data_IF_104485496501
#
_entry.id   IF_104485496501
#
_cell.length_a   1.000
_cell.length_b   1.000
_cell.length_c   1.000
_cell.angle_alpha   90.00
_cell.angle_beta   90.00
_cell.angle_gamma   90.00
#
_symmetry.space_group_name_H-M   'P 1'
#
loop_
_entity.id
_entity.type
_entity.pdbx_description
1 polymer ?
#
# COMPACT_ATOMS: atom_id res chain seq x y z
N UNK A 1 -15.80 20.09 -10.28
CA UNK A 1 -16.18 18.68 -9.79
C UNK A 1 -15.43 17.73 -10.82
N UNK A 2 -14.01 17.24 -10.46
CA UNK A 2 -13.38 16.34 -11.10
C UNK A 2 -14.26 15.19 -11.22
N UNK A 3 -14.49 14.39 -12.36
CA UNK A 3 -14.48 13.29 -12.57
C UNK A 3 -13.88 11.80 -12.22
N UNK A 4 -13.83 11.24 -11.45
CA UNK A 4 -13.24 10.26 -10.85
C UNK A 4 -13.38 8.96 -12.00
N UNK A 5 -12.14 8.54 -12.48
CA UNK A 5 -12.18 7.41 -13.52
C UNK A 5 -11.39 6.22 -12.73
N UNK A 6 -12.99 5.76 -12.88
CA UNK A 6 -12.41 3.91 -11.82
C UNK A 6 -11.12 3.38 -12.53
N UNK A 7 -10.63 2.78 -12.17
CA UNK A 7 -9.55 1.75 -12.63
C UNK A 7 -9.41 0.38 -12.65
N UNK A 8 -9.57 -0.11 -13.97
CA UNK A 8 -9.75 -1.44 -14.06
C UNK A 8 -9.09 -2.52 -13.54
N UNK A 9 -9.45 -3.05 -12.36
CA UNK A 9 -8.60 -3.67 -11.23
C UNK A 9 -7.38 -5.03 -11.78
N UNK A 10 -8.14 -5.19 -12.77
CA UNK A 10 -7.54 -6.80 -13.29
C UNK A 10 -6.63 -6.19 -14.37
N UNK A 11 -5.83 -4.96 -14.51
CA UNK A 11 -4.75 -4.48 -15.69
C UNK A 11 -3.07 -4.64 -14.60
N UNK A 12 -3.48 -5.41 -13.32
CA UNK A 12 -2.18 -4.99 -12.85
C UNK A 12 -1.77 -6.80 -11.53
N UNK A 13 -2.78 -6.97 -11.63
CA UNK A 13 -3.20 -8.62 -10.88
C UNK A 13 -2.22 -9.49 -11.75
N UNK A 14 -1.17 -9.69 -12.60
CA UNK A 14 -1.14 -10.07 -14.24
C UNK A 14 -1.35 -11.33 -14.69
N UNK A 15 -2.12 -12.58 -13.38
CA UNK A 15 -2.57 -13.31 -14.15
C UNK A 15 -3.89 -14.42 -13.36
N UNK A 16 -4.70 -14.78 -13.98
CA UNK A 16 -5.82 -15.84 -13.39
C UNK A 16 -5.69 -16.87 -13.75
N UNK A 17 -6.24 -18.06 -13.53
CA UNK A 17 -7.32 -17.91 -12.45
C UNK A 17 -7.15 -18.28 -11.13
N UNK A 18 -8.06 -17.30 -10.51
CA UNK A 18 -8.42 -17.68 -9.08
C UNK A 18 -9.17 -18.45 -8.50
N UNK A 19 -8.65 -20.08 -8.87
CA UNK A 19 -10.21 -21.01 -8.19
C UNK A 19 -10.96 -20.57 -6.69
N UNK A 20 -10.56 -19.60 -6.13
CA UNK A 20 -11.25 -19.12 -5.05
C UNK A 20 -12.12 -17.91 -5.45
N UNK A 21 -13.44 -17.65 -4.97
CA UNK A 21 -13.86 -16.39 -5.14
C UNK A 21 -12.87 -15.24 -4.41
N UNK A 22 -12.34 -14.30 -5.10
CA UNK A 22 -12.33 -13.20 -4.59
C UNK A 22 -12.81 -12.73 -3.31
N UNK A 23 -12.92 -13.09 -2.13
CA UNK A 23 -13.77 -13.08 -0.74
C UNK A 23 -13.82 -11.51 0.07
N UNK A 24 -13.17 -11.06 -0.93
CA UNK A 24 -13.37 -9.35 -1.09
C UNK A 24 -13.27 -8.10 -2.14
N UNK A 25 -14.23 -7.48 -2.09
CA UNK A 25 -13.92 -6.06 -2.98
C UNK A 25 -12.61 -5.76 -2.58
N UNK A 26 -11.63 -6.10 -3.60
CA UNK A 26 -10.52 -5.46 -3.56
C UNK A 26 -10.33 -4.38 -4.53
N UNK A 27 -9.30 -3.05 -4.09
CA UNK A 27 -9.99 -1.77 -4.78
C UNK A 27 -8.55 -1.78 -5.30
N UNK A 28 -8.57 -0.89 -6.48
CA UNK A 28 -7.41 -1.17 -7.17
C UNK A 28 -7.33 0.33 -7.85
N UNK A 29 -5.85 0.91 -7.20
CA UNK A 29 -5.83 2.36 -8.11
C UNK A 29 -5.47 2.32 -9.55
N UNK A 30 -5.97 3.52 -9.92
CA UNK A 30 -4.90 3.86 -11.88
C UNK A 30 -3.92 3.33 -12.00
N UNK A 31 -3.20 2.70 -11.45
CA UNK A 31 -1.66 2.38 -11.37
C UNK A 31 -2.10 0.86 -10.82
N UNK A 32 -2.87 0.35 -11.02
CA UNK A 32 -3.27 -1.10 -10.56
C UNK A 32 -3.33 -1.66 -9.12
N UNK A 33 -3.10 -1.17 -8.12
CA UNK A 33 -2.59 -1.31 -6.89
C UNK A 33 -3.85 -1.81 -5.94
N UNK A 34 -3.35 -2.91 -5.47
CA UNK A 34 -4.78 -3.39 -4.64
C UNK A 34 -4.21 -2.56 -3.27
N UNK A 35 -5.66 -2.03 -3.11
CA UNK A 35 -5.49 -0.57 -1.86
C UNK A 35 -6.76 -1.60 -0.50
N UNK A 36 -6.78 -1.68 0.56
CA UNK A 36 -8.12 -1.53 1.39
C UNK A 36 -8.05 0.02 1.70
N UNK A 37 -9.24 1.09 0.89
CA UNK A 37 -9.11 1.82 0.89
C UNK A 37 -9.95 2.52 2.13
N UNK A 38 -10.20 3.70 2.81
CA UNK A 38 -10.71 3.52 4.23
C UNK A 38 -12.27 3.60 3.74
N UNK A 39 -12.79 3.78 2.68
CA UNK A 39 -14.36 3.56 2.06
C UNK A 39 -14.70 1.99 2.07
N UNK A 40 -13.75 1.25 1.55
CA UNK A 40 -13.56 0.02 1.79
C UNK A 40 -13.66 -0.89 3.40
N UNK A 41 -12.89 -0.50 4.41
CA UNK A 41 -13.03 -0.27 5.24
C UNK A 41 -14.16 -0.46 6.34
N UNK A 42 -14.81 0.78 5.52
CA UNK A 42 -16.00 1.72 6.51
C UNK A 42 -17.35 1.02 5.46
N UNK A 43 -17.37 0.01 4.13
CA UNK A 43 -18.48 -0.17 3.87
C UNK A 43 -19.17 -1.56 4.46
N UNK A 44 -20.01 -1.59 4.58
CA UNK A 44 -20.76 -2.70 4.97
C UNK A 44 -21.16 -3.48 4.16
N UNK A 45 -20.35 -5.45 4.61
CA UNK A 45 -19.99 -6.49 4.09
C UNK A 45 -20.83 -6.53 3.53
N UNK A 46 -21.70 -6.20 1.93
CA UNK A 46 -22.69 -7.42 1.41
C UNK A 46 -23.44 -9.02 1.46
N UNK A 47 -22.51 -9.52 2.29
CA UNK A 47 -22.58 -10.50 2.41
C UNK A 47 -23.53 -11.05 3.25
N UNK A 48 -24.33 -10.02 3.82
CA UNK A 48 -25.41 -10.26 4.56
C UNK A 48 -26.78 -9.87 3.94
N UNK A 49 -27.13 -10.70 2.53
CA UNK A 49 -27.91 -10.60 1.42
C UNK A 49 -29.63 -11.33 2.03
N UNK A 50 -29.49 -11.70 3.49
CA UNK A 50 -30.19 -12.72 3.84
C UNK A 50 -31.73 -11.14 4.09
N UNK A 51 -32.47 -11.53 3.17
CA UNK A 51 -33.69 -10.15 2.97
C UNK A 51 -34.60 -10.35 4.22
N UNK A 52 -35.03 -11.06 5.17
CA UNK A 52 -35.37 -11.86 6.12
C UNK A 52 -35.52 -11.34 7.65
N UNK A 53 -34.50 -10.32 7.61
CA UNK A 53 -34.59 -9.65 9.21
C UNK A 53 -35.23 -7.92 9.46
N UNK A 54 -36.43 -7.41 9.48
CA UNK A 54 -36.89 -7.04 10.02
C UNK A 54 -36.70 -5.99 11.02
N UNK A 55 -36.34 -4.84 10.77
CA UNK A 55 -36.52 -4.43 12.10
C UNK A 55 -36.75 -4.30 13.42
N UNK A 56 -35.64 -4.77 13.86
CA UNK A 56 -35.12 -4.66 15.42
C UNK A 56 -34.09 -3.52 15.76
N UNK A 57 -35.22 -3.03 15.95
CA UNK A 57 -34.89 -1.31 16.59
C UNK A 57 -34.04 -1.64 17.26
N UNK A 58 -32.59 -0.67 17.24
CA UNK A 58 -31.29 -0.56 17.75
C UNK A 58 -31.57 -0.16 19.41
N UNK A 59 -32.84 0.44 19.72
CA UNK A 59 -33.40 0.45 21.35
C UNK A 59 -32.74 -0.67 22.20
N UNK A 60 -32.84 -1.93 21.30
CA UNK A 60 -32.57 -2.94 22.45
C UNK A 60 -31.37 -2.98 22.83
N UNK A 61 -30.49 -2.37 22.61
CA UNK A 61 -28.86 -2.25 22.35
C UNK A 61 -28.37 -1.67 23.33
N UNK A 62 -29.10 -0.18 23.64
CA UNK A 62 -29.37 0.59 24.72
C UNK A 62 -29.38 0.38 26.03
N UNK A 63 -30.20 -0.75 26.37
CA UNK A 63 -30.80 -0.75 27.49
C UNK A 63 -30.08 -2.59 28.21
N UNK A 64 -28.86 -3.18 26.88
CA UNK A 64 -27.75 -3.71 27.86
C UNK A 64 -26.60 -2.98 28.96
N UNK A 65 -26.41 -3.74 29.64
CA UNK A 65 -25.45 -3.55 30.99
C UNK A 65 -23.97 -2.87 29.84
N UNK A 66 -23.72 -1.95 30.03
CA UNK A 66 -22.46 -1.15 29.61
C UNK A 66 -21.26 -2.19 28.89
N UNK A 67 -20.96 -3.11 29.91
CA UNK A 67 -20.01 -4.16 29.79
C UNK A 67 -20.34 -5.03 28.69
N UNK A 68 -21.84 -5.45 28.35
CA UNK A 68 -22.11 -5.70 27.41
C UNK A 68 -22.16 -5.53 26.10
N UNK A 69 -22.42 -4.18 26.27
CA UNK A 69 -22.65 -3.13 25.09
C UNK A 69 -20.75 -3.03 24.88
N UNK A 70 -20.02 -2.90 25.48
CA UNK A 70 -18.80 -2.83 25.22
C UNK A 70 -17.85 -4.07 24.68
N UNK A 71 -18.39 -5.27 25.21
CA UNK A 71 -18.28 -6.60 24.19
C UNK A 71 -18.53 -6.77 23.05
N UNK A 72 -19.74 -6.23 22.93
CA UNK A 72 -20.51 -6.60 21.32
C UNK A 72 -19.64 -5.45 20.63
N UNK A 73 -19.57 -4.15 21.06
CA UNK A 73 -18.09 -3.27 20.00
C UNK A 73 -16.94 -3.78 19.78
N UNK A 74 -16.30 -4.64 20.93
CA UNK A 74 -15.22 -4.92 20.61
C UNK A 74 -15.07 -6.31 19.36
N UNK A 75 -16.05 -6.70 19.43
CA UNK A 75 -16.36 -8.03 18.29
C UNK A 75 -16.97 -7.48 16.98
N UNK A 76 -16.93 -6.26 16.85
CA UNK A 76 -17.98 -5.72 15.44
C UNK A 76 -16.95 -5.37 15.00
N UNK A 77 -17.25 -5.73 13.22
CA UNK A 77 -16.38 -5.42 12.02
C UNK A 77 -16.15 -3.65 11.73
N UNK A 78 -14.73 -3.44 11.30
CA UNK A 78 -14.86 -1.84 11.17
C UNK A 78 -16.10 -1.32 10.80
N UNK A 79 -16.45 -2.07 9.52
CA UNK A 79 -17.74 -1.05 8.81
C UNK A 79 -18.85 -0.64 10.02
N UNK A 80 -18.99 -1.57 10.57
CA UNK A 80 -20.05 -1.55 11.83
C UNK A 80 -19.87 -0.83 12.57
N UNK A 81 -18.33 -0.52 13.22
CA UNK A 81 -17.84 0.32 14.35
C UNK A 81 -18.09 2.62 13.73
N UNK A 82 -17.79 2.17 12.52
CA UNK A 82 -17.48 3.58 11.63
C UNK A 82 -19.27 3.83 11.61
N UNK A 83 -19.99 3.51 10.84
CA UNK A 83 -21.56 3.48 11.20
C UNK A 83 -21.80 3.85 12.69
N UNK A 84 -21.59 3.28 13.27
CA UNK A 84 -21.88 3.11 14.73
C UNK A 84 -21.68 4.63 15.32
N UNK A 85 -20.10 5.32 14.76
CA UNK A 85 -19.55 6.54 15.25
C UNK A 85 -20.64 7.50 14.34
N UNK A 86 -20.87 6.93 13.11
CA UNK A 86 -22.22 8.26 12.71
C UNK A 86 -23.45 8.44 13.15
N UNK A 87 -24.19 7.34 13.03
CA UNK A 87 -25.27 6.83 13.36
C UNK A 87 -25.88 7.09 14.93
N UNK A 88 -24.81 6.91 16.10
CA UNK A 88 -25.21 6.95 17.45
C UNK A 88 -24.40 7.53 17.82
N UNK A 89 -24.92 8.49 18.68
CA UNK A 89 -24.72 9.40 20.16
C UNK A 89 -24.08 8.88 20.77
N UNK A 90 -24.78 8.03 21.53
CA UNK A 90 -24.74 7.37 22.84
C UNK A 90 -23.43 6.27 22.64
N UNK A 91 -22.80 5.58 21.66
CA UNK A 91 -22.10 4.58 21.11
C UNK A 91 -20.69 5.61 20.63
N UNK A 92 -20.65 6.45 20.06
CA UNK A 92 -20.09 6.97 19.12
C UNK A 92 -18.56 6.85 19.96
N UNK A 93 -18.23 7.57 20.97
CA UNK A 93 -16.95 7.80 21.66
C UNK A 93 -16.44 6.56 21.37
N UNK A 94 -17.36 5.17 22.15
CA UNK A 94 -16.86 3.43 22.39
C UNK A 94 -16.18 3.16 20.64
N UNK A 95 -17.45 3.32 19.64
CA UNK A 95 -17.22 2.79 18.49
C UNK A 95 -16.22 3.54 18.01
N UNK A 96 -15.78 4.87 18.19
CA UNK A 96 -14.23 5.03 17.58
C UNK A 96 -13.17 4.58 18.68
N UNK A 97 -13.18 4.60 19.32
CA UNK A 97 -12.22 3.86 20.17
C UNK A 97 -11.95 3.11 19.74
N UNK A 98 -12.66 2.15 19.58
CA UNK A 98 -12.50 0.39 18.69
C UNK A 98 -12.43 0.41 17.13
N UNK A 99 -12.50 1.40 16.63
CA UNK A 99 -12.34 1.49 15.14
C UNK A 99 -10.94 1.95 15.20
N UNK A 100 -10.28 2.77 15.72
CA UNK A 100 -8.90 3.18 15.88
C UNK A 100 -8.24 2.66 16.58
N UNK A 101 -8.34 1.46 17.27
CA UNK A 101 -7.36 0.92 18.10
C UNK A 101 -6.74 -0.04 17.11
N UNK A 102 -7.33 -0.34 15.88
CA UNK A 102 -7.16 -1.30 14.96
C UNK A 102 -5.92 -0.66 14.68
N UNK A 103 -4.80 -1.68 14.53
CA UNK A 103 -3.26 -1.19 13.85
C UNK A 103 -3.24 -0.89 12.47
N UNK A 104 -4.03 -1.55 11.76
CA UNK A 104 -4.35 -1.54 10.23
C UNK A 104 -5.34 -0.27 9.96
N UNK A 105 -5.83 0.02 10.70
CA UNK A 105 -7.13 1.49 9.89
C UNK A 105 -6.05 2.54 9.72
N UNK A 106 -5.56 3.21 8.32
CA UNK A 106 -5.33 4.24 8.37
C UNK A 106 -6.05 5.33 7.36
N UNK A 107 -6.10 6.71 8.02
CA UNK A 107 -6.63 7.86 7.87
C UNK A 107 -6.17 8.05 6.66
N UNK A 108 -6.94 8.33 5.03
CA UNK A 108 -5.76 9.56 3.99
C UNK A 108 -6.09 10.51 4.40
N UNK A 109 -5.11 11.50 4.32
CA UNK A 109 -4.76 12.72 4.15
C UNK A 109 -3.94 13.46 3.03
N UNK A 110 -4.33 14.20 2.17
CA UNK A 110 -3.91 14.84 1.12
C UNK A 110 -2.92 15.63 1.69
N UNK A 111 -1.54 15.26 0.72
CA UNK A 111 -0.27 16.43 1.17
C UNK A 111 -0.13 17.84 0.49
N UNK A 112 -1.00 18.05 -0.42
CA UNK A 112 -1.18 19.97 -0.39
C UNK A 112 -1.42 20.36 0.98
N UNK A 113 -2.26 19.31 1.30
CA UNK A 113 -3.27 20.32 2.66
C UNK A 113 -2.15 20.03 3.69
N UNK A 114 -1.30 19.72 3.94
CA UNK A 114 -0.52 19.58 5.14
C UNK A 114 -0.02 21.02 4.63
N UNK A 115 1.20 20.36 4.42
CA UNK A 115 1.74 22.22 3.50
C UNK A 115 1.10 23.41 3.22
N UNK A 116 0.14 23.42 3.04
CA UNK A 116 -0.77 24.71 3.41
C UNK A 116 -1.28 24.88 4.83
N UNK A 117 -0.21 24.33 5.53
CA UNK A 117 -1.12 24.28 7.13
C UNK A 117 -1.99 23.67 7.75
N UNK A 118 -2.81 22.78 7.08
CA UNK A 118 -3.73 22.13 7.04
C UNK A 118 -5.15 22.68 7.58
N UNK A 119 -5.36 24.18 6.97
CA UNK A 119 -6.21 24.61 7.05
C UNK A 119 -8.21 24.17 7.29
N UNK A 120 -8.82 23.75 8.29
CA UNK A 120 -10.01 23.14 8.35
C UNK A 120 -10.79 23.62 7.13
N UNK A 121 -11.06 25.16 6.98
CA UNK A 121 -11.78 24.99 5.87
C UNK A 121 -11.76 24.37 4.40
N UNK A 122 -10.40 24.06 4.86
CA UNK A 122 -9.99 23.26 2.88
C UNK A 122 -10.27 22.11 2.73
N UNK A 123 -10.56 21.40 3.88
CA UNK A 123 -11.24 19.69 4.26
C UNK A 123 -12.88 19.75 4.42
N UNK A 124 -13.70 18.75 3.85
CA UNK A 124 -14.38 18.37 4.48
C UNK A 124 -14.62 17.39 5.68
N UNK A 125 -13.45 17.39 6.10
CA UNK A 125 -13.50 16.20 7.28
C UNK A 125 -13.29 17.01 8.91
N UNK A 126 -14.26 16.27 9.59
CA UNK A 126 -14.63 16.55 11.16
C UNK A 126 -13.27 16.03 11.55
N UNK A 127 -12.37 17.70 11.74
CA UNK A 127 -11.45 17.82 12.51
C UNK A 127 -11.39 17.32 14.00
N UNK A 128 -12.30 17.18 14.90
CA UNK A 128 -12.22 16.51 16.24
C UNK A 128 -12.41 14.85 16.13
N UNK A 129 -12.42 14.20 15.07
CA UNK A 129 -11.67 12.85 15.01
C UNK A 129 -10.67 12.74 14.44
N UNK A 130 -9.72 13.72 13.81
CA UNK A 130 -8.36 13.69 13.32
C UNK A 130 -7.66 13.30 14.88
N UNK A 131 -8.40 13.54 16.23
CA UNK A 131 -7.30 13.71 17.43
C UNK A 131 -7.13 11.76 17.47
N UNK A 132 -8.19 10.78 16.86
CA UNK A 132 -7.99 9.65 17.49
C UNK A 132 -7.18 8.43 16.58
N UNK A 133 -7.35 9.66 15.35
CA UNK A 133 -6.67 8.73 14.51
C UNK A 133 -4.66 8.86 15.07
N UNK A 134 -3.98 7.22 14.93
CA UNK A 134 -2.96 6.62 15.21
C UNK A 134 -1.94 6.50 13.64
N UNK A 135 -2.34 6.57 12.40
CA UNK A 135 -1.73 6.49 11.52
C UNK A 135 -2.49 7.08 10.05
N UNK A 136 -1.68 7.77 9.50
CA UNK A 136 -2.20 8.45 8.67
C UNK A 136 -1.37 8.08 7.51
N UNK A 137 -2.36 7.84 6.46
CA UNK A 137 -1.95 7.78 5.07
C UNK A 137 -2.05 8.97 4.22
N UNK A 138 -0.84 9.63 3.37
CA UNK A 138 -0.60 10.53 2.69
C UNK A 138 -0.79 10.76 0.84
N UNK A 139 -2.34 10.70 0.50
CA UNK A 139 -1.59 11.24 -0.81
C UNK A 139 -0.67 12.18 -1.39
N UNK A 140 0.28 11.68 -1.66
CA UNK A 140 1.52 12.36 -2.31
C UNK A 140 1.63 12.53 -3.57
N UNK A 141 1.64 14.19 -3.85
CA UNK A 141 1.19 14.34 -5.44
C UNK A 141 2.80 14.56 -5.78
N UNK A 142 3.08 14.41 -7.54
CA UNK A 142 4.59 15.19 -7.66
C UNK A 142 4.78 16.58 -7.65
N UNK A 143 3.64 17.31 -8.07
CA UNK A 143 3.68 18.37 -7.65
C UNK A 143 4.19 19.28 -6.24
N UNK A 144 4.31 18.02 -5.02
CA UNK A 144 4.99 18.76 -3.40
C UNK A 144 6.19 18.20 -3.95
N UNK A 145 6.67 17.21 -4.71
CA UNK A 145 7.96 17.02 -5.18
C UNK A 145 8.64 18.50 -5.84
N UNK A 146 8.39 18.79 -6.66
CA UNK A 146 8.75 20.08 -7.01
C UNK A 146 8.73 21.37 -6.51
N UNK A 147 7.80 21.13 -5.26
CA UNK A 147 7.55 22.46 -4.51
C UNK A 147 8.90 22.48 -3.16
N UNK A 148 8.83 20.87 -2.73
CA UNK A 148 10.43 20.76 -1.88
C UNK A 148 11.31 21.11 -2.90
N UNK A 149 11.92 20.37 -3.56
CA UNK A 149 12.77 20.36 -4.26
C UNK A 149 12.97 21.08 -5.88
N UNK A 150 13.06 22.32 -5.82
CA UNK A 150 12.49 22.81 -6.89
C UNK A 150 14.25 22.81 -7.76
N UNK A 151 13.71 22.56 -9.16
CA UNK A 151 14.65 22.25 -9.90
C UNK A 151 15.16 23.83 -10.58
N UNK A 152 16.41 24.44 -10.59
CA UNK A 152 16.81 25.54 -11.23
C UNK A 152 17.12 25.62 -12.78
N UNK A 153 17.46 26.78 -13.55
CA UNK A 153 17.32 26.65 -15.23
C UNK A 153 19.23 26.02 -15.04
N UNK A 154 19.73 26.09 -14.00
CA UNK A 154 20.84 25.42 -14.34
C UNK A 154 20.82 24.19 -13.88
N UNK A 155 20.07 23.24 -13.30
CA UNK A 155 20.26 21.93 -13.02
C UNK A 155 20.08 21.67 -11.59
N UNK A 156 20.35 22.65 -10.96
CA UNK A 156 20.28 22.83 -9.29
C UNK A 156 19.08 22.22 -8.82
N UNK A 157 19.25 21.64 -7.66
CA UNK A 157 18.01 21.60 -6.97
C UNK A 157 18.23 21.93 -5.83
N UNK A 158 17.35 23.27 -5.61
CA UNK A 158 17.58 24.29 -4.21
C UNK A 158 15.88 23.37 -3.62
N UNK A 159 16.24 22.96 -2.14
CA UNK A 159 15.48 22.69 -1.15
C UNK A 159 14.75 23.31 -0.24
N UNK A 160 13.70 23.31 -0.36
CA UNK A 160 12.48 24.05 1.02
C UNK A 160 12.36 23.79 1.98
N UNK A 161 13.49 23.56 2.91
CA UNK A 161 13.46 22.73 3.95
C UNK A 161 12.20 23.06 4.80
N UNK A 162 11.86 24.74 4.89
CA UNK A 162 10.69 25.03 5.58
C UNK A 162 9.33 24.40 5.51
N UNK A 163 9.25 23.87 3.67
CA UNK A 163 8.21 23.55 3.56
C UNK A 163 7.91 21.97 4.04
N UNK A 164 8.87 20.78 4.79
CA UNK A 164 9.17 19.87 5.41
C UNK A 164 8.92 20.24 6.61
N UNK A 165 9.25 21.35 7.42
CA UNK A 165 8.75 21.68 8.52
C UNK A 165 7.38 21.96 8.86
N UNK A 166 7.27 22.40 7.84
CA UNK A 166 5.50 23.02 7.56
C UNK A 166 4.38 21.51 7.27
N UNK A 167 5.26 20.56 6.81
CA UNK A 167 4.68 18.98 6.30
C UNK A 167 4.29 18.59 7.93
N UNK A 168 5.28 18.51 8.39
CA UNK A 168 5.14 18.12 9.85
C UNK A 168 4.69 18.16 11.05
N UNK A 169 4.70 19.67 10.73
CA UNK A 169 4.03 20.44 12.30
C UNK A 169 2.81 20.90 11.66
N UNK A 170 2.21 20.50 10.67
CA UNK A 170 0.90 20.80 10.70
C UNK A 170 -0.10 19.20 10.95
N UNK A 171 0.46 18.47 10.29
CA UNK A 171 0.31 16.76 10.71
C UNK A 171 0.50 16.92 12.04
N UNK A 172 1.19 17.07 12.83
CA UNK A 172 1.11 17.19 14.20
C UNK A 172 0.09 17.60 15.08
N UNK A 173 0.38 19.02 14.43
CA UNK A 173 -1.39 19.84 15.10
C UNK A 173 -2.85 19.42 15.24
N UNK A 174 -2.86 18.87 13.80
CA UNK A 174 -4.21 18.47 13.20
C UNK A 174 -4.51 16.94 14.15
N UNK A 175 -3.42 15.95 13.78
CA UNK A 175 -3.19 14.47 14.37
C UNK A 175 -2.31 14.37 15.36
N UNK A 176 -2.82 15.15 16.59
CA UNK A 176 -1.62 14.87 17.60
C UNK A 176 -1.31 13.37 18.61
N UNK A 177 -2.18 12.15 17.98
CA UNK A 177 -1.80 10.88 18.10
C UNK A 177 -1.24 10.33 17.08
N UNK A 178 -0.81 10.92 16.50
CA UNK A 178 -0.41 9.76 14.85
C UNK A 178 1.04 9.56 15.67
N UNK A 179 0.77 8.21 15.04
CA UNK A 179 2.11 7.26 15.56
C UNK A 179 2.93 6.50 14.56
N UNK A 180 2.15 6.83 12.74
CA UNK A 180 2.56 6.01 11.54
C UNK A 180 2.53 7.08 10.55
N UNK A 181 3.16 7.12 9.77
CA UNK A 181 2.48 7.89 8.38
C UNK A 181 3.45 7.43 7.33
N UNK A 182 2.46 7.06 6.41
CA UNK A 182 2.63 6.32 4.73
C UNK A 182 2.43 7.55 3.74
N UNK A 183 3.68 8.08 3.64
CA UNK A 183 3.40 9.04 2.24
C UNK A 183 3.17 7.75 0.90
N UNK A 184 1.82 8.24 0.56
CA UNK A 184 1.55 7.30 -0.86
C UNK A 184 1.86 7.96 -2.15
N UNK A 185 2.71 7.32 -2.39
CA UNK A 185 3.56 7.79 -4.08
C UNK A 185 3.19 6.83 -5.03
N UNK A 186 1.67 7.17 -5.38
CA UNK A 186 0.95 6.19 -6.39
C UNK A 186 1.07 7.13 -7.70
N UNK A 187 1.07 8.19 -8.21
CA UNK A 187 0.99 8.78 -9.41
C UNK A 187 2.25 8.87 -10.03
N UNK A 188 1.96 7.78 -11.16
CA UNK A 188 1.98 7.36 -12.54
C UNK A 188 2.72 8.50 -12.98
N UNK A 189 4.56 7.94 -12.47
CA UNK A 189 5.58 8.50 -13.57
C UNK A 189 5.37 7.38 -14.95
N UNK A 190 4.70 7.19 -16.14
CA UNK A 190 4.51 6.89 -17.03
C UNK A 190 5.37 6.61 -18.05
N UNK A 191 6.85 7.16 -18.08
CA UNK A 191 7.76 7.69 -19.35
C UNK A 191 9.06 7.30 -18.74
N UNK A 192 9.87 7.00 -17.87
CA UNK A 192 11.08 7.10 -18.35
C UNK A 192 11.50 5.67 -17.25
N UNK A 193 12.62 5.27 -17.48
CA UNK A 193 13.29 4.21 -16.76
C UNK A 193 14.07 4.73 -16.07
N UNK A 194 13.67 5.19 -15.02
CA UNK A 194 14.75 5.53 -13.75
C UNK A 194 14.94 4.30 -12.68
N UNK A 195 15.85 3.62 -12.60
CA UNK A 195 16.35 2.87 -12.30
C UNK A 195 16.01 2.85 -10.66
N UNK A 196 15.98 1.66 -9.50
CA UNK A 196 15.12 1.52 -8.37
C UNK A 196 16.34 3.05 -7.42
N UNK A 197 17.52 3.93 -8.02
CA UNK A 197 17.85 4.58 -6.73
C UNK A 197 16.77 6.23 -6.61
N UNK A 198 15.64 6.38 -7.26
CA UNK A 198 14.74 7.37 -7.07
C UNK A 198 13.28 7.06 -6.35
N UNK A 199 13.62 6.59 -5.56
CA UNK A 199 12.53 7.85 -4.20
C UNK A 199 12.48 9.13 -4.36
N UNK A 200 12.05 10.12 -4.92
CA UNK A 200 12.13 11.59 -5.31
C UNK A 200 12.79 12.11 -3.59
N UNK A 201 14.09 13.27 -4.32
CA UNK A 201 14.65 13.71 -3.17
C UNK A 201 13.59 14.21 -2.03
N UNK A 202 12.62 14.90 -2.59
CA UNK A 202 11.61 15.54 -1.43
C UNK A 202 11.16 14.55 -0.70
N UNK A 203 10.56 13.47 -0.95
CA UNK A 203 10.12 12.38 -0.44
C UNK A 203 11.22 11.71 0.80
N UNK A 204 12.37 11.29 0.34
CA UNK A 204 13.43 11.20 0.95
C UNK A 204 13.67 12.10 2.32
N UNK A 205 13.75 13.52 2.12
CA UNK A 205 13.88 14.52 2.85
C UNK A 205 12.62 14.62 4.31
N UNK A 206 11.59 14.19 4.03
CA UNK A 206 10.31 14.26 4.43
C UNK A 206 10.31 12.48 5.56
N UNK A 207 10.77 11.81 4.84
CA UNK A 207 10.67 10.81 5.54
C UNK A 207 11.70 10.62 6.72
N UNK A 208 13.28 11.37 6.72
CA UNK A 208 13.99 11.90 7.42
C UNK A 208 14.00 12.76 8.46
N UNK A 209 13.21 13.71 7.94
CA UNK A 209 12.47 14.57 8.72
C UNK A 209 11.68 14.26 9.83
N UNK A 210 10.90 12.96 9.78
CA UNK A 210 9.90 12.54 10.52
C UNK A 210 10.32 12.85 12.09
N UNK A 211 9.34 13.43 12.52
CA UNK A 211 9.67 13.59 14.36
C UNK A 211 9.78 12.39 15.23
N UNK A 212 10.79 12.50 15.97
CA UNK A 212 10.74 11.18 17.01
C UNK A 212 9.10 10.85 17.21
N UNK A 213 9.26 9.41 17.47
CA UNK A 213 7.83 9.11 17.82
C UNK A 213 6.74 8.38 17.05
N UNK A 214 7.69 9.26 15.40
CA UNK A 214 6.18 8.98 14.54
C UNK A 214 7.35 8.21 13.57
N UNK A 215 6.76 6.91 13.65
CA UNK A 215 7.07 5.90 12.24
C UNK A 215 6.87 6.43 11.14
N UNK A 216 7.90 6.76 10.29
CA UNK A 216 7.11 6.75 8.79
C UNK A 216 8.14 5.98 7.70
N UNK A 217 7.30 5.31 6.86
CA UNK A 217 7.92 4.64 5.80
C UNK A 217 7.12 4.89 4.25
N UNK A 218 7.66 5.07 3.30
CA UNK A 218 7.03 5.30 1.37
C UNK A 218 6.18 4.32 1.55
N UNK A 219 4.98 4.57 0.86
CA UNK A 219 4.44 3.64 0.03
C UNK A 219 5.12 3.87 -1.61
N UNK A 220 5.12 2.95 -2.31
CA UNK A 220 5.68 3.41 -3.72
C UNK A 220 5.56 2.04 -4.45
N UNK A 221 5.10 2.52 -6.11
CA UNK A 221 4.98 1.85 -6.98
C UNK A 221 6.27 1.36 -7.82
N UNK A 222 6.96 0.02 -7.44
CA UNK A 222 7.80 -0.58 -8.27
C UNK A 222 7.88 -1.19 -9.18
N UNK A 223 8.31 -1.24 -10.36
CA UNK A 223 7.85 -2.02 -12.07
C UNK A 223 8.99 -3.16 -11.64
N UNK A 224 8.61 -4.07 -11.54
CA UNK A 224 9.53 -5.82 -11.82
C UNK A 224 9.94 -5.22 -12.99
N UNK A 225 11.73 -5.20 -13.50
CA UNK A 225 12.14 -5.19 -14.32
C UNK A 225 12.38 -6.72 -14.11
N UNK A 226 11.84 -7.56 -15.73
CA UNK A 226 11.71 -8.68 -16.15
C UNK A 226 13.06 -8.81 -17.13
N UNK A 227 14.14 -9.49 -17.03
CA UNK A 227 15.49 -9.30 -17.91
C UNK A 227 15.16 -10.13 -19.19
N UNK A 228 13.78 -9.98 -20.01
CA UNK A 228 13.54 -9.91 -21.19
C UNK A 228 12.97 -8.25 -21.66
N UNK A 229 13.90 -7.72 -22.37
CA UNK A 229 13.36 -6.30 -23.26
C UNK A 229 12.15 -6.36 -24.23
N UNK A 230 11.56 -7.81 -24.51
CA UNK A 230 10.90 -8.23 -25.86
C UNK A 230 9.08 -7.42 -25.69
N UNK A 231 9.02 -7.21 -24.41
CA UNK A 231 6.94 -6.98 -24.34
C UNK A 231 6.64 -6.24 -23.52
N UNK A 232 6.84 -5.13 -23.90
CA UNK A 232 6.39 -3.68 -23.23
C UNK A 232 5.70 -3.62 -22.36
N UNK A 233 4.85 -4.73 -21.68
CA UNK A 233 3.12 -4.15 -21.57
C UNK A 233 3.14 -5.46 -19.68
N UNK A 234 3.66 -6.46 -19.56
CA UNK A 234 3.27 -6.38 -18.29
C UNK A 234 4.51 -6.26 -17.12
N UNK A 235 4.13 -5.04 -16.97
CA UNK A 235 4.79 -4.49 -15.76
C UNK A 235 4.37 -5.00 -14.26
N UNK A 236 4.70 -5.96 -13.91
CA UNK A 236 4.43 -6.43 -12.35
C UNK A 236 4.72 -5.51 -11.19
N UNK A 237 4.05 -4.88 -11.10
CA UNK A 237 4.00 -3.22 -9.79
C UNK A 237 3.95 -4.26 -8.66
N UNK A 238 5.05 -3.48 -7.38
CA UNK A 238 4.84 -4.17 -5.89
C UNK A 238 5.23 -2.67 -5.27
N UNK A 239 4.31 -3.11 -3.98
CA UNK A 239 4.44 -2.16 -2.76
C UNK A 239 5.68 -2.73 -2.25
N UNK A 240 6.67 -1.28 -2.71
CA UNK A 240 8.03 -1.23 -1.53
C UNK A 240 7.16 -0.24 -0.37
N UNK A 241 6.68 -1.01 0.94
CA UNK A 241 7.15 -0.41 1.92
C UNK A 241 8.72 0.00 2.13
N UNK A 242 8.67 0.87 1.90
CA UNK A 242 10.64 1.81 2.52
C UNK A 242 10.25 1.99 4.33
N UNK A 243 10.24 0.66 4.65
CA UNK A 243 10.62 1.00 6.22
C UNK A 243 12.06 0.69 6.49
N UNK A 244 12.19 2.32 7.37
CA UNK A 244 13.73 2.07 8.15
C UNK A 244 14.41 0.92 8.60
N UNK A 245 14.03 -0.21 7.62
CA UNK A 245 14.80 -1.68 7.85
C UNK A 245 16.33 -1.33 7.85
N UNK A 246 17.30 -0.16 7.13
CA UNK A 246 18.80 -0.45 6.92
C UNK A 246 18.79 0.42 8.19
N UNK A 247 18.16 1.39 8.88
CA UNK A 247 17.91 1.53 10.07
C UNK A 247 17.81 0.61 11.62
N UNK A 248 17.22 -0.10 11.08
CA UNK A 248 16.27 -1.22 12.21
C UNK A 248 17.84 -1.75 12.94
N UNK A 249 19.24 -1.82 11.57
CA UNK A 249 20.40 -2.75 12.45
C UNK A 249 21.14 -1.85 12.47
N UNK A 250 20.94 -0.20 11.50
CA UNK A 250 22.08 1.02 12.29
C UNK A 250 21.69 1.00 13.95
N UNK A 251 20.33 1.39 14.09
CA UNK A 251 19.78 1.53 15.71
C UNK A 251 19.77 0.24 16.47
N UNK A 252 19.71 -0.91 16.04
CA UNK A 252 20.47 -2.09 16.76
C UNK A 252 21.27 -1.96 17.51
N UNK A 253 22.77 -1.31 16.93
CA UNK A 253 23.87 -1.45 17.08
C UNK A 253 24.00 -0.15 17.80
N UNK A 254 23.58 1.18 17.60
CA UNK A 254 23.69 2.72 17.83
C UNK A 254 22.44 2.93 18.58
N UNK A 255 21.21 2.83 18.64
CA UNK A 255 20.48 3.38 19.44
C UNK A 255 20.53 2.82 21.28
N UNK A 256 19.46 3.77 22.03
CA UNK A 256 19.79 3.83 23.60
C UNK A 256 20.90 3.62 24.19
N UNK A 257 21.70 4.36 24.07
CA UNK A 257 23.12 4.33 24.31
C UNK A 257 24.05 3.25 23.87
N UNK A 258 23.32 2.55 22.92
CA UNK A 258 25.02 1.69 22.88
C UNK A 258 25.46 2.40 21.63
N UNK A 259 26.56 2.18 21.29
CA UNK A 259 27.91 2.58 20.83
C UNK A 259 28.76 1.04 19.73
N UNK A 260 27.63 0.54 19.69
CA UNK A 260 28.49 -0.80 19.34
C UNK A 260 28.91 -0.83 17.82
N UNK A 261 30.29 -0.50 17.02
CA UNK A 261 30.48 -0.59 16.13
C UNK A 261 30.42 -1.78 15.26
N UNK A 262 29.99 -1.85 13.84
CA UNK A 262 29.91 -3.34 13.25
C UNK A 262 30.71 -2.96 11.70
N UNK A 263 30.71 -4.40 11.20
CA UNK A 263 31.08 -4.39 9.42
C UNK A 263 29.68 -4.68 8.95
N UNK A 264 29.99 -3.84 7.92
CA UNK A 264 28.78 -4.18 7.04
C UNK A 264 28.55 -5.90 7.09
N UNK A 265 26.49 -6.50 6.89
CA UNK A 265 26.63 -7.71 7.08
C UNK A 265 26.53 -8.65 5.72
N UNK A 266 27.18 -7.63 4.57
CA UNK A 266 27.36 -7.88 3.13
C UNK A 266 28.54 -8.47 3.19
N UNK A 267 28.90 -10.26 3.26
CA UNK A 267 29.75 -10.82 2.81
C UNK A 267 31.20 -10.26 1.50
N UNK A 268 30.93 -9.70 0.89
CA UNK A 268 31.38 -8.67 -0.07
C UNK A 268 32.34 -7.61 0.26
N UNK A 269 31.30 -7.17 1.10
CA UNK A 269 31.94 -5.32 1.75
C UNK A 269 32.73 -5.71 3.34
N UNK A 270 33.38 -5.11 2.84
CA UNK A 270 34.96 -4.51 4.14
C UNK A 270 34.44 -3.38 5.06
N UNK A 271 33.11 -2.65 4.37
CA UNK A 271 32.67 -1.25 5.10
C UNK A 271 32.02 -1.64 6.75
N UNK A 272 33.19 -0.90 7.51
CA UNK A 272 32.72 -0.57 9.20
C UNK A 272 32.68 1.22 9.27
N UNK A 273 31.26 0.69 9.85
CA UNK A 273 30.35 1.62 10.97
C UNK A 273 31.08 1.93 12.34
N UNK A 274 30.99 2.69 13.31
CA UNK A 274 31.64 3.57 14.10
C UNK A 274 30.55 4.75 14.80
N UNK A 275 29.75 5.01 13.73
CA UNK A 275 28.63 5.91 14.04
C UNK A 275 27.03 5.49 14.10
N UNK A 276 26.22 5.68 14.40
CA UNK A 276 24.79 6.07 13.33
C UNK A 276 24.46 6.48 12.58
N UNK A 277 23.89 6.19 11.69
CA UNK A 277 23.61 6.48 10.58
C UNK A 277 24.29 6.04 9.29
N UNK A 278 25.74 5.81 9.84
CA UNK A 278 26.71 5.62 8.81
C UNK A 278 26.70 3.92 8.13
N UNK A 279 25.96 2.84 8.31
CA UNK A 279 25.54 1.67 8.02
C UNK A 279 24.21 1.86 6.73
N UNK A 280 23.19 2.87 7.49
CA UNK A 280 21.71 3.13 6.74
C UNK A 280 22.37 3.93 5.47
N UNK A 281 23.36 4.71 5.17
CA UNK A 281 23.74 5.81 4.18
C UNK A 281 24.50 4.67 3.54
N UNK A 282 25.00 3.77 3.57
CA UNK A 282 25.85 2.67 2.98
C UNK A 282 25.16 1.48 2.45
N UNK A 283 24.35 0.98 2.79
CA UNK A 283 23.09 0.46 2.55
C UNK A 283 22.24 0.77 1.18
N UNK A 284 21.99 1.97 1.45
CA UNK A 284 21.15 2.37 0.38
C UNK A 284 21.84 2.98 -1.66
N UNK A 285 23.16 2.96 -0.68
CA UNK A 285 24.21 3.49 -1.98
C UNK A 285 24.93 2.57 -2.11
N UNK A 286 24.95 0.94 -1.72
CA UNK A 286 26.12 0.32 -2.32
C UNK A 286 25.60 -1.15 -2.38
N UNK A 287 24.30 -1.37 -1.56
CA UNK A 287 23.72 -2.61 -1.75
C UNK A 287 22.17 -2.59 -2.02
N UNK A 288 21.14 -1.76 -2.94
CA UNK A 288 20.14 -1.85 -2.30
C UNK A 288 19.72 -3.22 -3.61
N UNK A 289 20.54 -3.15 -4.53
CA UNK A 289 20.15 -4.35 -5.57
C UNK A 289 20.20 -5.71 -4.56
N UNK A 290 21.57 -6.08 -3.56
CA UNK A 290 21.34 -7.11 -2.87
C UNK A 290 20.13 -7.17 -1.53
N UNK A 291 19.14 -6.45 -1.67
CA UNK A 291 18.33 -6.00 -0.64
C UNK A 291 18.20 -7.67 0.39
N UNK A 292 17.78 -8.89 -0.81
CA UNK A 292 17.39 -9.93 -0.46
C UNK A 292 18.54 -10.81 -0.03
N UNK A 293 19.64 -10.90 -0.64
CA UNK A 293 20.59 -11.24 0.61
C UNK A 293 20.94 -10.64 1.54
N UNK A 294 21.11 -9.24 1.62
CA UNK A 294 20.88 -8.19 3.25
C UNK A 294 19.78 -9.29 4.19
N UNK A 295 18.68 -9.45 3.92
CA UNK A 295 17.79 -10.55 4.67
C UNK A 295 18.24 -11.98 4.67
N UNK A 296 18.97 -12.30 4.20
CA UNK A 296 19.77 -13.74 4.21
C UNK A 296 20.82 -13.55 5.65
N UNK A 297 21.73 -12.56 5.79
CA UNK A 297 22.81 -12.40 6.01
C UNK A 297 21.92 -11.48 7.74
N UNK A 298 21.18 -11.10 7.91
CA UNK A 298 20.45 -10.65 8.65
C UNK A 298 20.86 -11.70 10.31
N UNK A 299 20.86 -11.22 11.60
CA UNK A 299 21.48 -12.42 12.54
C UNK A 299 20.04 -13.00 12.57
N UNK A 300 20.38 -14.23 13.35
CA UNK A 300 19.40 -15.31 13.90
C UNK A 300 18.31 -14.47 15.19
N UNK A 301 18.15 -13.27 15.34
CA UNK A 301 17.45 -12.50 16.21
C UNK A 301 15.97 -12.85 15.75
N UNK A 302 15.00 -12.64 17.00
CA UNK A 302 13.91 -13.17 16.72
C UNK A 302 13.25 -11.95 15.07
N UNK A 303 13.89 -10.87 15.02
CA UNK A 303 13.38 -9.78 14.26
C UNK A 303 14.27 -10.23 12.76
N UNK A 304 14.78 -10.78 12.26
CA UNK A 304 15.62 -11.63 11.50
C UNK A 304 14.95 -13.07 10.90
N UNK A 305 14.13 -13.55 12.14
CA UNK A 305 13.19 -14.65 11.91
C UNK A 305 11.74 -14.03 11.21
N UNK A 306 11.54 -13.24 12.09
CA UNK A 306 10.25 -12.95 10.99
C UNK A 306 10.29 -12.38 9.74
N UNK A 307 11.59 -11.34 9.53
CA UNK A 307 11.19 -11.09 8.30
C UNK A 307 11.80 -11.88 7.05
N UNK A 308 12.40 -13.07 7.33
CA UNK A 308 12.71 -14.14 6.97
C UNK A 308 11.64 -14.76 6.38
N UNK A 309 10.60 -15.13 7.31
CA UNK A 309 9.42 -16.15 7.34
C UNK A 309 7.69 -15.23 6.62
N UNK A 310 8.23 -13.67 6.37
CA UNK A 310 7.31 -12.83 5.72
C UNK A 310 7.55 -12.76 3.85
N UNK A 311 9.17 -12.69 4.32
CA UNK A 311 9.65 -12.91 2.58
C UNK A 311 9.27 -14.25 2.35
N UNK A 312 9.75 -15.37 2.68
CA UNK A 312 9.32 -17.03 2.09
C UNK A 312 7.67 -16.74 1.86
N UNK A 313 6.66 -16.36 2.80
CA UNK A 313 5.47 -16.31 2.41
C UNK A 313 4.81 -15.52 1.19
N UNK A 314 5.82 -14.52 1.20
CA UNK A 314 5.53 -13.97 -0.05
C UNK A 314 5.60 -14.79 -1.68
N UNK A 315 7.19 -15.14 -1.52
CA UNK A 315 7.96 -15.78 -2.40
C UNK A 315 7.19 -17.26 -2.85
N UNK A 316 6.36 -18.17 -1.92
CA UNK A 316 5.59 -18.97 -1.79
C UNK A 316 4.22 -18.59 -2.88
N UNK A 317 3.75 -17.37 -2.12
CA UNK A 317 2.57 -16.70 -2.98
C UNK A 317 2.61 -16.38 -4.19
N UNK A 318 4.11 -15.83 -4.52
CA UNK A 318 4.35 -15.74 -6.25
C UNK A 318 4.55 -16.82 -6.92
N UNK A 319 4.94 -17.93 -6.50
CA UNK A 319 5.26 -19.54 -7.27
C UNK A 319 3.69 -19.58 -7.61
N UNK A 320 2.56 -19.77 -6.22
CA UNK A 320 1.57 -20.11 -6.77
C UNK A 320 0.85 -19.35 -7.63
N UNK A 321 0.81 -18.17 -7.73
CA UNK A 321 0.40 -17.48 -8.63
C UNK A 321 1.06 -17.93 -10.29
N UNK A 322 2.59 -18.04 -10.16
CA UNK A 322 2.83 -18.66 -11.67
C UNK A 322 2.67 -19.80 -12.10
N UNK A 323 2.09 -20.47 -11.10
CA UNK A 323 1.84 -21.59 -11.65
C UNK A 323 0.04 -22.05 -12.01
N UNK A 324 -0.11 -21.02 -11.06
CA UNK A 324 -2.33 -21.06 -11.85
C UNK A 324 -2.37 -20.42 -13.29
N UNK A 325 -1.35 -19.35 -13.25
CA UNK A 325 -0.70 -19.03 -14.53
C UNK A 325 -0.84 -19.78 -15.83
N UNK A 326 0.46 -20.37 -15.62
CA UNK A 326 0.79 -21.23 -16.63
C UNK A 326 -0.09 -22.37 -16.61
N UNK A 327 -1.11 -23.08 -16.06
CA UNK A 327 -1.81 -23.92 -15.75
C UNK A 327 -3.16 -23.59 -16.74
N UNK A 328 -3.86 -21.98 -16.99
CA UNK A 328 -4.36 -21.94 -17.52
C UNK A 328 -4.14 -21.33 -18.86
N UNK A 329 -2.51 -21.08 -18.96
CA UNK A 329 -2.21 -20.72 -20.18
C UNK A 329 -1.72 -22.22 -21.47
N UNK A 330 -1.33 -23.21 -20.17
CA UNK A 330 -1.54 -24.68 -20.81
C UNK A 330 -2.94 -25.02 -21.11
N UNK A 331 -3.65 -25.11 -20.43
CA UNK A 331 -5.18 -25.25 -20.74
C UNK A 331 -5.86 -24.57 -22.12
N UNK A 332 -5.62 -23.45 -22.12
CA UNK A 332 -5.98 -22.62 -22.94
C UNK A 332 -5.17 -22.76 -24.22
N UNK A 333 -3.94 -23.59 -24.81
CA UNK A 333 -3.51 -23.99 -25.71
C UNK A 333 -3.98 -25.17 -26.22
N UNK A 334 -4.00 -26.19 -25.42
CA UNK A 334 -4.59 -27.42 -25.51
C UNK A 334 -5.86 -28.06 -25.63
N UNK A 335 -6.42 -27.03 -25.15
CA UNK A 335 -8.16 -27.38 -24.67
C UNK A 335 -8.77 -26.90 -26.14
N UNK A 336 -10.04 -27.04 -25.77
CA UNK A 336 -10.74 -27.36 -27.57
C UNK A 336 -11.58 -25.82 -27.18
N UNK A 337 -12.15 -25.32 -27.88
CA UNK A 337 -12.91 -24.40 -28.09
C UNK A 337 -14.11 -24.25 -27.01
N UNK A 338 -14.53 -25.34 -26.40
CA UNK A 338 -15.21 -24.97 -25.28
C UNK A 338 -14.53 -24.79 -24.49
N UNK A 339 -13.19 -25.57 -23.85
CA UNK A 339 -12.77 -25.42 -23.05
C UNK A 339 -11.91 -23.84 -22.98
N UNK A 340 -11.69 -23.48 -24.01
CA UNK A 340 -11.39 -21.98 -24.14
C UNK A 340 -12.17 -20.72 -24.07
N UNK A 341 -13.76 -21.43 -24.36
CA UNK A 341 -14.78 -20.71 -24.07
C UNK A 341 -15.02 -20.81 -22.46
N UNK A 342 -15.03 -21.57 -21.81
CA UNK A 342 -14.95 -21.36 -20.42
C UNK A 342 -13.76 -20.79 -19.74
N UNK A 343 -12.42 -20.62 -19.89
CA UNK A 343 -11.25 -20.01 -19.90
C UNK A 343 -11.54 -18.45 -19.62
N UNK A 344 -12.16 -18.00 -20.88
CA UNK A 344 -12.51 -16.70 -21.23
C UNK A 344 -13.61 -16.23 -20.33
N UNK A 345 -14.80 -16.73 -20.08
CA UNK A 345 -16.23 -16.92 -19.74
C UNK A 345 -15.49 -16.31 -18.12
N UNK A 346 -15.12 -17.57 -17.14
CA UNK A 346 -14.17 -17.28 -15.96
C UNK A 346 -13.59 -15.97 -15.72
N UNK A 347 -12.63 -16.13 -17.42
CA UNK A 347 -12.11 -14.47 -16.37
C UNK A 347 -12.81 -13.26 -16.98
N UNK A 348 -13.91 -13.36 -17.82
CA UNK A 348 -14.89 -12.24 -17.97
C UNK A 348 -15.95 -11.95 -16.68
N UNK A 349 -16.24 -13.37 -16.09
CA UNK A 349 -17.22 -12.92 -14.74
C UNK A 349 -16.28 -12.84 -13.77
N UNK A 350 -15.21 -12.92 -13.39
CA UNK A 350 -14.04 -12.42 -12.90
C UNK A 350 -14.05 -10.50 -12.92
N UNK A 351 -14.17 -10.34 -14.06
CA UNK A 351 -13.72 -8.51 -14.65
C UNK A 351 -15.13 -8.35 -14.27
N UNK A 352 -16.00 -8.91 -14.62
CA UNK A 352 -17.97 -8.02 -14.47
C UNK A 352 -17.98 -7.66 -12.75
N UNK A 353 -17.39 -8.71 -12.07
CA UNK A 353 -17.78 -8.65 -10.51
C UNK A 353 -16.40 -7.82 -10.15
N UNK A 354 -16.03 -7.05 -10.78
CA UNK A 354 -14.39 -6.29 -9.65
C UNK A 354 -15.21 -4.38 -9.81
N UNK A 355 -15.29 -4.00 -8.55
CA UNK A 355 -15.98 -2.92 -8.43
C UNK A 355 -14.84 -1.92 -9.34
N UNK A 356 -13.87 -1.96 -10.03
CA UNK A 356 -12.88 -1.10 -10.69
C UNK A 356 -12.84 -1.42 -12.31
N UNK A 357 -13.62 -2.20 -12.43
CA UNK A 357 -14.37 -2.44 -13.82
C UNK A 357 -15.11 -1.72 -14.46
N UNK A 358 -15.63 -0.83 -13.65
CA UNK A 358 -16.79 0.32 -14.35
C UNK A 358 -15.90 0.66 -15.38
N UNK A 359 -15.39 0.30 -16.61
CA UNK A 359 -14.92 1.09 -18.16
C UNK A 359 -16.48 0.76 -19.02
N UNK A 360 -16.99 1.88 -19.30
CA UNK A 360 -18.54 2.66 -20.59
C UNK A 360 -18.16 1.26 -21.75
N UNK A 361 -16.70 0.69 -21.81
CA UNK A 361 -16.23 -0.23 -22.98
C UNK A 361 -16.69 -1.64 -23.02
N UNK A 362 -17.51 -2.31 -22.89
CA UNK A 362 -18.02 -3.22 -22.78
C UNK A 362 -16.89 -4.08 -24.00
N UNK A 363 -16.13 -4.95 -23.77
CA UNK A 363 -14.95 -5.02 -25.22
C UNK A 363 -14.19 -6.16 -24.84
N UNK A 364 -13.15 -5.72 -24.19
CA UNK A 364 -11.73 -6.44 -24.10
C UNK A 364 -10.67 -5.92 -22.63
N UNK A 365 -10.56 -6.73 -22.06
CA UNK A 365 -9.22 -6.20 -20.67
C UNK A 365 -7.81 -5.81 -21.44
N UNK A 366 -7.12 -4.91 -21.33
CA UNK A 366 -5.95 -4.50 -21.94
C UNK A 366 -5.09 -5.66 -21.14
N UNK A 367 -5.11 -6.74 -19.98
CA UNK A 367 -4.43 -8.42 -20.00
C UNK A 367 -5.31 -9.74 -20.64
N UNK A 368 -6.41 -9.41 -20.64
CA UNK A 368 -7.35 -10.29 -22.30
C UNK A 368 -5.86 -10.14 -23.14
N UNK A 369 -5.96 -8.75 -24.04
CA UNK A 369 -5.26 -9.18 -24.84
C UNK A 369 -3.75 -9.15 -24.68
N UNK A 370 -3.40 -8.80 -23.33
CA UNK A 370 -2.07 -9.08 -23.12
C UNK A 370 -1.53 -11.19 -22.88
N UNK A 371 -2.51 -11.38 -22.23
CA UNK A 371 -2.77 -12.97 -22.15
C UNK A 371 -2.63 -13.86 -23.54
N UNK A 372 -3.71 -12.76 -24.79
CA UNK A 372 -3.77 -13.55 -25.65
C UNK A 372 -2.44 -13.41 -26.64
N UNK A 373 -1.46 -12.26 -26.28
CA UNK A 373 -0.35 -11.86 -26.80
C UNK A 373 0.74 -12.94 -26.69
N UNK A 374 0.75 -13.07 -25.52
CA UNK A 374 1.54 -13.80 -24.72
C UNK A 374 1.18 -15.78 -25.11
N UNK A 375 0.17 -15.88 -25.20
CA UNK A 375 -0.11 -17.34 -26.05
C UNK A 375 0.32 -17.36 -27.49
N UNK A 376 0.30 -16.16 -28.31
CA UNK A 376 0.29 -16.27 -30.09
C UNK A 376 1.38 -16.12 -30.12
N UNK A 377 2.78 -15.58 -29.01
CA UNK A 377 4.21 -15.12 -29.35
C UNK A 377 5.03 -16.01 -29.23
N UNK A 378 4.41 -17.64 -28.44
CA UNK A 378 4.99 -18.73 -28.06
C UNK A 378 5.21 -19.25 -29.38
N UNK A 379 3.78 -19.44 -30.17
CA UNK A 379 3.46 -20.26 -31.37
C UNK A 379 4.03 -19.68 -32.58
N UNK A 380 5.06 -18.56 -32.27
CA UNK A 380 5.59 -17.95 -33.79
C UNK A 380 7.24 -18.50 -33.77
N UNK A 381 7.50 -18.73 -31.91
CA UNK A 381 9.22 -19.47 -31.73
C UNK A 381 9.87 -20.53 -32.02
N UNK A 382 8.57 -21.43 -31.93
CA UNK A 382 8.98 -23.02 -33.15
C UNK A 382 8.66 -23.06 -34.03
#
# INVERSE_FOLDING_TARGET
MHRYAVCNLLTTLSYPPWTKGLDRVVYITRSGEEQFPFHAYVHPDDTCTDKSHHSATFWSFSRLPEEIQLHVLAICPASILFQLMHTCSKLRTEASKQFWAKADAYFPVEAHWLINKAYPGDSVWNMTFLAQVHSVEVDYSLVLNDRICMRQQDERVEIQSNLVDIFWASLQNRVPNVKRVIPNYNKGNTGREYGLDRIPLALRLLIEASPHGIESSVLFLERKQTSHPTTWRTATWRRCLLRRTEQALDRHHFDMGRNEPFSCPVASCTAYFSKSGQWTIHAAEEHYQEWKRLLESLPSSSVGAGLRERNQALDRKTREVQEQYKEMKDAWKTGDEARRGEIQRSWIEQLDNDAAWETEKKGTSELWNQFMEDVHTEHSST
#
